data_IF_153781913043
#
_entry.id   IF_153781913043
#
_cell.length_a   1.000
_cell.length_b   1.000
_cell.length_c   1.000
_cell.angle_alpha   90.00
_cell.angle_beta   90.00
_cell.angle_gamma   90.00
#
_symmetry.space_group_name_H-M   'P 1'
#
loop_
_entity.id
_entity.type
_entity.pdbx_description
1 polymer ?
#
# COMPACT_ATOMS: atom_id res chain seq x y z
N UNK A 1 -11.11 -32.37 22.68
CA UNK A 1 -12.02 -32.43 22.37
C UNK A 1 -12.62 -31.00 22.55
N UNK A 2 -12.68 -29.87 21.88
CA UNK A 2 -12.69 -28.71 21.60
C UNK A 2 -14.18 -28.39 21.13
N UNK A 3 -15.08 -27.75 22.07
CA UNK A 3 -16.74 -27.91 21.35
C UNK A 3 -16.34 -27.00 20.08
N UNK A 4 -16.69 -27.32 19.22
CA UNK A 4 -17.23 -26.66 18.11
C UNK A 4 -18.70 -25.78 17.89
N UNK A 5 -18.98 -25.08 19.11
CA UNK A 5 -19.78 -24.17 18.59
C UNK A 5 -19.92 -22.95 17.89
N UNK A 6 -20.86 -23.42 17.50
CA UNK A 6 -21.68 -22.42 16.62
C UNK A 6 -21.09 -20.65 16.26
N UNK A 7 -19.49 -20.88 15.58
CA UNK A 7 -18.68 -19.66 15.12
C UNK A 7 -20.01 -19.09 14.20
N UNK A 8 -21.06 -18.34 14.78
CA UNK A 8 -21.86 -17.47 13.58
C UNK A 8 -21.08 -16.29 13.57
N UNK A 9 -21.04 -16.17 12.11
CA UNK A 9 -20.09 -14.47 11.96
C UNK A 9 -20.74 -13.39 12.45
N UNK A 10 -19.88 -12.58 13.11
CA UNK A 10 -20.54 -11.38 13.59
C UNK A 10 -20.29 -11.31 14.87
N UNK A 11 -20.38 -11.68 15.71
CA UNK A 11 -20.29 -11.66 17.10
C UNK A 11 -18.27 -11.03 17.40
N UNK A 12 -18.61 -9.85 17.44
CA UNK A 12 -17.50 -9.11 17.44
C UNK A 12 -17.11 -8.31 18.88
N UNK A 13 -18.06 -9.26 19.69
CA UNK A 13 -18.15 -8.70 20.68
C UNK A 13 -16.56 -9.66 21.62
N UNK A 14 -16.27 -10.66 21.10
CA UNK A 14 -15.95 -11.97 21.53
C UNK A 14 -14.36 -11.71 22.48
N UNK A 15 -13.36 -10.72 21.35
CA UNK A 15 -12.09 -10.24 21.89
C UNK A 15 -12.08 -8.27 21.77
N UNK A 16 -12.39 -7.58 22.62
CA UNK A 16 -11.86 -6.53 22.86
C UNK A 16 -10.35 -6.07 22.10
N UNK A 17 -10.75 -5.15 21.40
CA UNK A 17 -9.10 -4.85 20.93
C UNK A 17 -8.54 -3.56 21.47
N UNK A 18 -7.19 -3.95 21.58
CA UNK A 18 -6.06 -2.47 22.04
C UNK A 18 -5.97 -1.46 21.59
N UNK A 19 -5.58 -0.70 22.39
CA UNK A 19 -5.72 1.08 21.50
C UNK A 19 -4.81 0.55 20.46
N UNK A 20 -3.24 -0.01 20.07
CA UNK A 20 -2.83 -0.13 18.73
C UNK A 20 -3.47 -0.60 17.73
N UNK A 21 -4.64 -1.51 17.98
CA UNK A 21 -4.89 -2.26 17.04
C UNK A 21 -6.21 -0.82 16.25
N UNK A 22 -6.59 -0.29 17.23
CA UNK A 22 -7.81 0.96 16.88
C UNK A 22 -7.42 1.97 15.95
N UNK A 23 -6.11 2.27 16.96
CA UNK A 23 -4.93 2.72 15.68
C UNK A 23 -4.65 2.61 14.73
N UNK A 24 -4.30 1.71 14.71
CA UNK A 24 -4.13 0.88 12.92
C UNK A 24 -5.56 0.79 11.98
N UNK A 25 -6.74 0.26 12.60
CA UNK A 25 -8.01 0.65 12.26
C UNK A 25 -8.57 2.17 11.55
N UNK A 26 -7.93 3.40 12.72
CA UNK A 26 -8.51 4.58 12.16
C UNK A 26 -7.37 4.56 10.76
N UNK A 27 -6.23 4.20 11.01
CA UNK A 27 -4.81 4.49 9.64
C UNK A 27 -6.01 4.24 8.77
N UNK A 28 -6.09 2.84 8.30
CA UNK A 28 -6.83 2.27 7.39
C UNK A 28 -8.43 2.98 7.01
N UNK A 29 -8.83 2.78 7.68
CA UNK A 29 -9.65 3.43 7.50
C UNK A 29 -10.37 4.88 7.29
N UNK A 30 -9.01 5.68 7.39
CA UNK A 30 -8.91 7.07 6.88
C UNK A 30 -8.27 7.46 5.82
N UNK A 31 -7.52 6.25 5.17
CA UNK A 31 -6.53 6.22 4.17
C UNK A 31 -8.37 5.35 3.02
N UNK A 32 -8.35 4.67 3.23
CA UNK A 32 -9.58 4.43 2.50
C UNK A 32 -10.52 4.81 1.72
N UNK A 33 -10.89 5.76 3.29
CA UNK A 33 -12.37 6.58 2.78
C UNK A 33 -11.48 7.74 1.87
N UNK A 34 -10.71 8.57 2.24
CA UNK A 34 -9.97 9.29 1.66
C UNK A 34 -9.73 8.67 0.06
N UNK A 35 -9.47 7.74 -0.03
CA UNK A 35 -9.10 7.35 -1.40
C UNK A 35 -10.51 7.32 -2.22
N UNK A 36 -11.85 6.38 -1.94
CA UNK A 36 -12.68 6.53 -2.12
C UNK A 36 -13.30 7.63 -2.33
N UNK A 37 -13.51 8.83 -1.75
CA UNK A 37 -13.81 9.85 -1.64
C UNK A 37 -13.04 10.91 -2.42
N UNK A 38 -11.84 11.18 -2.57
CA UNK A 38 -10.55 11.55 -4.41
C UNK A 38 -11.74 10.77 -5.35
N UNK A 39 -11.27 9.25 -5.47
CA UNK A 39 -12.40 9.16 -6.71
C UNK A 39 -13.53 9.46 -7.09
N UNK A 40 -13.98 9.27 -6.36
CA UNK A 40 -15.82 9.98 -6.02
C UNK A 40 -15.94 11.53 -6.65
N UNK A 41 -14.75 12.17 -6.60
CA UNK A 41 -15.09 13.81 -7.04
C UNK A 41 -14.48 13.48 -8.38
N UNK A 42 -13.36 12.94 -8.22
CA UNK A 42 -12.86 12.66 -9.89
C UNK A 42 -14.22 11.87 -10.96
N UNK A 43 -14.81 11.11 -10.66
CA UNK A 43 -15.98 10.87 -11.09
C UNK A 43 -16.83 11.96 -11.71
N UNK A 44 -17.61 12.36 -10.77
CA UNK A 44 -18.34 13.60 -11.03
C UNK A 44 -17.53 15.58 -11.30
N UNK A 45 -16.43 15.01 -12.12
CA UNK A 45 -15.98 16.08 -12.62
C UNK A 45 -15.09 17.03 -11.66
N UNK A 46 -14.89 16.79 -10.58
CA UNK A 46 -14.07 17.69 -9.58
C UNK A 46 -12.87 17.45 -9.11
N UNK A 47 -11.87 18.16 -9.17
CA UNK A 47 -10.45 18.44 -8.63
C UNK A 47 -10.56 17.30 -7.43
N UNK A 48 -9.36 16.88 -6.95
CA UNK A 48 -8.64 16.37 -5.87
C UNK A 48 -9.03 17.86 -5.02
N UNK A 49 -9.43 17.60 -3.41
CA UNK A 49 -9.70 18.54 -2.66
C UNK A 49 -9.08 17.75 -1.18
N UNK A 50 -8.78 18.59 -0.95
CA UNK A 50 -8.50 18.65 1.14
C UNK A 50 -9.43 18.67 1.82
N UNK A 51 -10.27 18.54 1.19
CA UNK A 51 -11.62 18.54 2.33
C UNK A 51 -11.87 16.93 2.15
N UNK A 52 -11.75 16.09 1.04
CA UNK A 52 -11.84 14.53 0.78
C UNK A 52 -10.84 13.85 2.35
N UNK A 53 -9.51 14.14 2.52
CA UNK A 53 -8.63 14.11 3.92
C UNK A 53 -9.43 14.16 4.59
N UNK A 54 -10.10 15.02 5.44
CA UNK A 54 -10.21 15.37 6.74
C UNK A 54 -12.21 14.57 6.71
N UNK A 55 -12.83 14.66 5.58
CA UNK A 55 -14.17 14.04 5.76
C UNK A 55 -13.53 12.44 5.87
N UNK A 56 -12.60 11.89 4.95
CA UNK A 56 -11.76 10.17 5.51
C UNK A 56 -11.51 10.57 6.90
N UNK A 57 -11.13 10.97 7.10
CA UNK A 57 -10.72 10.88 8.95
C UNK A 57 -11.69 11.14 9.73
N UNK A 58 -12.94 12.07 9.73
CA UNK A 58 -14.37 12.18 10.26
C UNK A 58 -14.91 10.67 10.00
N UNK A 59 -14.95 9.99 9.12
CA UNK A 59 -15.42 8.77 8.80
C UNK A 59 -14.46 7.73 9.20
N UNK A 60 -13.43 7.78 9.54
CA UNK A 60 -12.58 6.84 10.43
C UNK A 60 -13.27 6.80 11.70
N UNK A 61 -12.84 8.31 12.26
CA UNK A 61 -12.93 8.48 13.86
C UNK A 61 -14.33 8.07 14.16
N UNK A 62 -15.45 8.37 13.37
CA UNK A 62 -16.96 8.19 13.42
C UNK A 62 -17.12 6.48 13.66
N UNK A 63 -16.40 5.54 12.33
CA UNK A 63 -16.22 4.60 12.58
C UNK A 63 -16.14 3.82 13.52
N UNK A 64 -14.81 3.93 13.98
CA UNK A 64 -13.91 3.39 15.62
C UNK A 64 -14.93 3.88 16.61
N UNK A 65 -15.59 4.87 16.84
CA UNK A 65 -16.20 5.13 17.81
C UNK A 65 -17.59 4.36 17.76
N UNK A 66 -17.82 3.91 16.89
CA UNK A 66 -19.32 3.02 16.96
C UNK A 66 -18.76 1.74 17.44
N UNK A 67 -17.63 0.97 16.50
CA UNK A 67 -16.94 -0.42 16.90
C UNK A 67 -16.39 -0.25 18.11
N UNK A 68 -15.67 0.73 19.07
CA UNK A 68 -15.31 0.52 20.23
C UNK A 68 -15.90 0.92 21.30
N UNK A 69 -16.74 -0.10 22.24
CA UNK A 69 -17.14 0.61 23.15
C UNK A 69 -16.04 1.63 24.55
N UNK A 70 -15.13 1.08 24.53
CA UNK A 70 -14.35 1.68 26.00
C UNK A 70 -13.68 2.76 25.17
N UNK A 71 -14.25 3.57 25.59
CA UNK A 71 -13.42 5.16 25.57
C UNK A 71 -12.26 5.17 25.97
N UNK A 72 -11.85 4.32 26.82
CA UNK A 72 -10.43 5.20 27.64
C UNK A 72 -9.50 4.17 26.48
N UNK A 73 -9.77 3.37 25.77
CA UNK A 73 -8.98 2.80 24.77
C UNK A 73 -9.18 3.25 23.30
N UNK A 74 -10.36 3.71 23.25
CA UNK A 74 -10.23 4.73 22.10
C UNK A 74 -9.80 6.42 22.76
N UNK A 75 -9.65 6.79 23.21
CA UNK A 75 -9.40 8.35 23.65
C UNK A 75 -8.06 8.30 23.19
N UNK A 76 -6.94 7.39 23.52
CA UNK A 76 -5.64 7.33 23.55
C UNK A 76 -5.19 6.94 22.10
N UNK A 77 -5.61 5.87 21.73
CA UNK A 77 -5.59 5.36 20.06
C UNK A 77 -5.92 6.51 19.00
N UNK A 78 -6.81 7.88 19.51
CA UNK A 78 -7.21 9.28 18.54
C UNK A 78 -6.00 10.13 18.80
N UNK A 79 -5.46 10.19 19.92
CA UNK A 79 -4.42 10.98 20.33
C UNK A 79 -3.17 10.25 19.90
N UNK A 80 -2.71 8.85 19.78
CA UNK A 80 -1.77 8.13 19.11
C UNK A 80 -1.73 8.49 17.36
N UNK A 81 -2.92 8.64 16.68
CA UNK A 81 -3.52 8.96 15.69
C UNK A 81 -2.73 10.09 15.25
N UNK A 82 -3.31 11.54 15.87
CA UNK A 82 -3.27 12.97 15.97
C UNK A 82 -1.24 12.93 16.20
N UNK A 83 -0.95 12.40 17.26
CA UNK A 83 0.56 12.31 17.78
C UNK A 83 1.50 11.77 16.49
N UNK A 84 0.87 10.71 15.78
CA UNK A 84 1.42 10.19 14.71
C UNK A 84 1.50 10.68 13.16
N UNK A 85 0.20 11.35 13.07
CA UNK A 85 0.06 11.68 11.85
C UNK A 85 0.58 13.28 11.61
N UNK A 86 0.97 14.02 12.78
CA UNK A 86 1.37 15.75 12.90
C UNK A 86 2.41 15.43 13.16
N UNK A 87 3.40 14.82 13.63
CA UNK A 87 4.53 14.64 13.78
C UNK A 87 5.32 13.84 12.72
N UNK A 88 4.83 12.94 12.55
CA UNK A 88 5.10 12.57 10.72
C UNK A 88 5.10 13.19 9.73
N UNK A 89 4.19 13.78 9.62
CA UNK A 89 3.78 14.55 8.57
C UNK A 89 4.90 16.03 8.96
N UNK A 90 5.24 16.64 10.04
CA UNK A 90 6.33 17.77 10.02
C UNK A 90 7.59 17.06 9.91
N UNK A 91 8.06 16.11 10.30
CA UNK A 91 9.03 15.10 9.91
C UNK A 91 9.29 14.91 8.97
N UNK A 92 8.46 14.58 8.22
CA UNK A 92 8.80 13.99 6.57
C UNK A 92 8.52 15.64 5.74
N UNK A 93 8.25 16.73 5.91
CA UNK A 93 8.29 17.49 5.29
C UNK A 93 9.73 18.59 5.05
N UNK A 94 10.68 17.97 6.33
CA UNK A 94 12.50 18.60 6.11
C UNK A 94 13.49 17.67 5.33
N UNK A 95 12.65 16.15 5.22
CA UNK A 95 13.06 15.03 4.21
C UNK A 95 12.66 15.34 2.94
N UNK A 96 13.48 15.94 1.91
CA UNK A 96 13.53 16.18 0.76
C UNK A 96 13.10 14.84 -0.05
N UNK A 97 12.62 14.70 -1.24
CA UNK A 97 12.49 13.79 -2.13
C UNK A 97 13.36 13.73 -3.28
N UNK A 98 14.65 13.63 -2.97
CA UNK A 98 15.33 13.28 -4.49
C UNK A 98 15.72 11.82 -5.26
N UNK A 99 14.46 11.15 -4.65
CA UNK A 99 14.50 9.94 -5.57
C UNK A 99 14.15 9.81 -6.78
N UNK A 100 14.83 8.78 -7.79
CA UNK A 100 14.62 8.69 -9.31
C UNK A 100 12.78 8.95 -9.39
N UNK A 101 12.29 7.58 -9.08
CA UNK A 101 10.74 7.70 -9.71
C UNK A 101 10.25 8.61 -8.91
N UNK A 102 10.41 9.37 -7.56
CA UNK A 102 10.11 9.99 -7.13
C UNK A 102 10.05 11.41 -7.20
N UNK A 103 10.98 11.88 -8.09
CA UNK A 103 10.73 13.00 -8.77
C UNK A 103 10.44 12.72 -10.52
N UNK A 104 10.72 12.06 -10.95
CA UNK A 104 10.32 11.46 -12.48
C UNK A 104 8.74 11.39 -12.56
N UNK A 105 8.20 10.66 -11.93
CA UNK A 105 6.56 10.81 -12.39
C UNK A 105 5.96 11.13 -10.59
N UNK A 106 5.96 10.63 -9.81
CA UNK A 106 5.55 10.53 -8.37
C UNK A 106 5.12 11.61 -8.34
N UNK A 107 5.98 12.52 -8.05
CA UNK A 107 5.54 14.24 -7.32
C UNK A 107 4.57 15.04 -8.40
N UNK A 108 5.57 14.90 -9.79
CA UNK A 108 4.86 15.64 -10.70
C UNK A 108 3.19 15.09 -10.71
N UNK A 109 3.15 13.63 -10.75
CA UNK A 109 1.33 13.21 -10.52
C UNK A 109 1.11 13.43 -9.98
N UNK A 110 1.34 13.65 -8.52
CA UNK A 110 0.66 14.42 -7.35
C UNK A 110 0.43 15.81 -7.94
N UNK A 111 1.25 16.39 -8.19
CA UNK A 111 1.13 17.98 -8.39
C UNK A 111 -0.03 18.22 -9.68
N UNK A 112 0.06 17.44 -10.68
CA UNK A 112 -1.17 17.18 -11.68
C UNK A 112 -2.60 17.17 -10.64
N UNK A 113 -2.58 16.08 -10.32
CA UNK A 113 -4.05 15.67 -9.39
C UNK A 113 -4.39 17.02 -8.44
N UNK A 114 -3.34 17.30 -7.66
CA UNK A 114 -3.15 18.81 -6.85
C UNK A 114 -3.70 20.09 -7.49
N UNK A 115 -3.34 20.19 -8.79
CA UNK A 115 -3.72 21.53 -9.56
C UNK A 115 -5.04 20.84 -10.51
N UNK A 116 -5.58 20.10 -10.52
CA UNK A 116 -6.83 19.87 -11.06
C UNK A 116 -6.85 18.85 -12.06
N UNK A 117 -5.91 18.52 -12.43
CA UNK A 117 -5.92 17.13 -13.34
C UNK A 117 -6.96 15.90 -13.10
N UNK A 118 -7.98 15.46 -14.26
CA UNK A 118 -8.79 15.12 -13.38
C UNK A 118 -8.48 13.66 -14.66
N UNK A 119 -8.36 12.49 -14.72
CA UNK A 119 -7.81 11.39 -15.30
C UNK A 119 -8.60 10.63 -15.49
N UNK A 120 -9.89 10.68 -15.04
CA UNK A 120 -11.51 9.95 -15.06
C UNK A 120 -11.66 10.53 -16.25
N UNK A 121 -12.04 11.65 -16.51
CA UNK A 121 -12.65 12.77 -18.02
C UNK A 121 -11.57 12.60 -18.92
N UNK A 122 -11.06 13.38 -18.46
CA UNK A 122 -9.08 13.76 -19.55
C UNK A 122 -7.84 12.89 -19.19
N UNK A 123 -7.67 11.42 -19.55
CA UNK A 123 -6.70 10.91 -19.38
C UNK A 123 -5.35 11.54 -19.95
N UNK A 124 -5.43 12.16 -20.87
CA UNK A 124 -4.18 12.38 -21.47
C UNK A 124 -3.84 14.13 -20.49
N UNK A 125 -2.37 14.06 -20.42
CA UNK A 125 -2.01 15.52 -19.99
C UNK A 125 -2.14 16.31 -20.86
N UNK A 126 -1.31 16.05 -22.12
CA UNK A 126 -1.74 16.98 -23.06
C UNK A 126 -3.13 17.69 -23.09
N UNK A 127 -4.27 17.19 -23.16
CA UNK A 127 -5.96 17.58 -23.31
C UNK A 127 -6.10 18.68 -21.94
N UNK A 128 -5.40 18.36 -20.52
CA UNK A 128 -5.78 18.80 -19.66
C UNK A 128 -4.40 20.30 -19.46
N UNK A 129 -3.44 20.19 -19.63
CA UNK A 129 -2.44 21.11 -19.99
C UNK A 129 -1.18 21.02 -20.57
N UNK A 130 -1.19 21.28 -22.03
CA UNK A 130 0.36 20.77 -22.94
C UNK A 130 1.86 21.45 -22.30
N UNK A 131 1.63 22.57 -21.62
CA UNK A 131 2.70 23.13 -20.86
C UNK A 131 3.31 22.01 -19.71
N UNK A 132 2.07 21.36 -18.66
CA UNK A 132 2.98 20.78 -18.18
C UNK A 132 3.44 19.74 -18.82
N UNK A 133 2.85 18.86 -19.74
CA UNK A 133 2.81 17.57 -19.84
C UNK A 133 4.50 18.13 -21.02
N UNK A 134 5.04 19.31 -21.12
CA UNK A 134 6.11 19.05 -22.22
C UNK A 134 7.41 19.27 -21.33
N UNK A 135 6.62 19.37 -20.00
CA UNK A 135 7.63 19.62 -18.65
C UNK A 135 8.03 18.35 -18.08
N UNK A 136 7.69 17.58 -18.75
CA UNK A 136 7.66 16.20 -17.63
C UNK A 136 8.42 15.38 -18.60
N UNK A 137 9.34 14.44 -18.21
CA UNK A 137 9.73 13.36 -19.41
C UNK A 137 9.34 11.88 -19.02
N UNK A 138 8.59 11.72 -17.87
CA UNK A 138 7.83 10.85 -18.06
C UNK A 138 6.46 11.10 -17.76
N UNK A 139 5.69 11.64 -18.82
CA UNK A 139 4.31 11.52 -18.70
C UNK A 139 3.72 10.26 -18.98
N UNK A 140 4.00 9.33 -19.69
CA UNK A 140 3.37 7.96 -19.87
C UNK A 140 2.98 7.75 -18.54
N UNK A 141 3.63 7.33 -17.46
CA UNK A 141 3.92 7.17 -15.78
C UNK A 141 2.31 7.28 -15.84
N UNK A 142 2.65 8.63 -15.60
CA UNK A 142 1.64 9.63 -14.85
C UNK A 142 0.20 9.38 -15.53
N UNK A 143 0.24 9.14 -16.73
CA UNK A 143 -0.80 9.17 -17.47
C UNK A 143 -1.64 7.38 -16.99
N UNK A 144 -0.80 6.42 -16.84
CA UNK A 144 -1.06 5.07 -16.93
C UNK A 144 -0.65 4.14 -15.95
N UNK A 145 -0.44 4.39 -15.01
CA UNK A 145 0.25 3.93 -13.39
C UNK A 145 -1.21 4.02 -12.94
N UNK A 146 -1.04 3.36 -11.96
CA UNK A 146 -2.09 3.22 -10.37
C UNK A 146 -1.94 4.55 -10.10
N UNK A 147 -3.07 5.30 -9.49
CA UNK A 147 -2.62 6.56 -9.13
C UNK A 147 -3.45 6.81 -7.66
N UNK A 148 -3.80 5.30 -6.87
CA UNK A 148 -3.94 5.44 -5.56
C UNK A 148 -3.28 6.38 -4.48
N UNK A 149 -1.74 5.93 -4.52
CA UNK A 149 -1.21 6.90 -3.88
C UNK A 149 -0.62 7.86 -4.17
N UNK A 150 -0.92 8.35 -5.20
CA UNK A 150 -1.44 10.27 -5.80
C UNK A 150 -2.38 10.71 -5.37
N UNK A 151 -3.48 9.75 -5.09
CA UNK A 151 -4.60 10.70 -4.67
C UNK A 151 -4.63 10.90 -3.37
N UNK A 152 -4.05 9.92 -2.68
CA UNK A 152 -3.88 10.07 -1.29
C UNK A 152 -3.43 11.01 -1.01
N UNK A 153 -1.60 11.21 -1.51
CA UNK A 153 -1.01 12.42 -1.30
C UNK A 153 -1.28 13.82 -1.50
N UNK A 154 -2.20 13.63 -2.80
CA UNK A 154 -2.48 15.21 -3.37
C UNK A 154 -3.80 15.58 -2.28
N UNK A 155 -4.30 14.51 -2.01
CA UNK A 155 -5.35 15.05 -0.80
C UNK A 155 -4.74 15.18 0.33
N UNK A 156 -3.84 15.00 0.89
CA UNK A 156 -2.91 15.19 1.69
C UNK A 156 -2.19 16.53 1.47
N UNK A 157 -1.43 16.51 0.50
CA UNK A 157 -1.14 17.94 0.15
C UNK A 157 -1.96 19.17 0.23
N UNK A 158 -3.27 18.98 -0.74
CA UNK A 158 -4.25 20.09 -0.24
C UNK A 158 -5.07 20.20 0.74
N UNK A 159 -4.92 18.89 2.12
CA UNK A 159 -5.15 19.57 3.11
C UNK A 159 -4.48 19.87 3.87
N UNK A 160 -2.93 19.89 3.78
CA UNK A 160 -2.43 20.34 4.80
C UNK A 160 -0.83 21.60 4.17
N UNK A 161 -1.26 21.60 3.01
CA UNK A 161 -0.52 22.43 2.30
C UNK A 161 1.25 22.57 2.03
N UNK A 162 1.47 20.93 2.76
CA UNK A 162 3.08 20.05 2.71
C UNK A 162 3.30 18.94 2.08
N UNK A 163 3.95 19.62 1.00
CA UNK A 163 3.78 18.95 -0.30
C UNK A 163 4.77 17.68 0.24
N UNK A 164 6.24 17.34 1.19
CA UNK A 164 7.12 16.68 1.77
C UNK A 164 6.33 15.89 2.44
N UNK A 165 5.40 16.51 3.44
CA UNK A 165 4.64 15.92 4.19
C UNK A 165 3.59 15.11 3.89
N UNK A 166 3.08 15.27 2.81
CA UNK A 166 2.11 14.38 2.12
C UNK A 166 2.77 12.49 1.68
N UNK A 167 4.09 12.67 1.75
CA UNK A 167 4.53 11.24 2.05
C UNK A 167 4.37 9.96 3.83
N UNK A 168 3.42 10.47 4.34
CA UNK A 168 3.18 10.15 5.74
C UNK A 168 2.56 9.01 5.69
N UNK A 169 2.02 8.24 4.38
CA UNK A 169 1.23 7.20 4.40
C UNK A 169 2.25 6.24 4.18
N UNK A 170 4.16 6.64 4.00
CA UNK A 170 5.13 5.73 4.30
C UNK A 170 5.64 5.26 5.45
N UNK A 171 4.78 6.02 6.38
CA UNK A 171 5.16 6.03 7.68
C UNK A 171 3.89 5.10 8.06
N UNK A 172 2.59 5.66 8.10
CA UNK A 172 1.36 5.02 8.68
C UNK A 172 1.17 3.50 8.39
N UNK A 173 1.39 3.48 7.11
CA UNK A 173 1.49 1.89 6.58
C UNK A 173 1.87 0.80 7.78
N UNK A 174 3.07 1.21 7.71
CA UNK A 174 4.34 0.38 8.53
C UNK A 174 3.58 0.77 10.15
N UNK A 175 3.53 1.82 10.48
CA UNK A 175 2.84 1.70 12.13
C UNK A 175 1.60 0.83 11.89
N UNK A 176 0.68 0.99 11.26
CA UNK A 176 -0.67 0.24 10.92
C UNK A 176 0.03 -1.31 11.29
N UNK A 177 0.94 -1.49 10.45
CA UNK A 177 1.57 -3.08 10.43
C UNK A 177 2.11 -3.18 11.44
N UNK A 178 3.13 -2.63 12.29
CA UNK A 178 3.52 -3.10 13.40
C UNK A 178 2.66 -3.34 14.59
N UNK A 179 1.66 -2.21 14.39
CA UNK A 179 0.78 -2.49 15.83
C UNK A 179 -0.69 -3.79 15.54
N UNK A 180 -0.72 -4.23 14.01
CA UNK A 180 -1.78 -5.20 14.03
C UNK A 180 -0.76 -6.82 14.27
N UNK A 181 0.24 -6.64 13.35
CA UNK A 181 1.09 -7.39 13.46
C UNK A 181 1.39 -8.17 15.11
N UNK A 182 1.84 -6.85 16.00
CA UNK A 182 2.26 -7.34 17.46
C UNK A 182 0.87 -7.89 17.70
N UNK A 183 -0.30 -7.26 18.02
CA UNK A 183 -1.82 -7.66 18.44
C UNK A 183 -1.84 -9.10 18.16
N UNK A 184 -1.48 -9.52 16.57
CA UNK A 184 -1.76 -10.60 16.33
C UNK A 184 -0.61 -12.05 16.73
N UNK A 185 0.21 -11.39 17.09
CA UNK A 185 1.36 -12.31 17.68
C UNK A 185 1.34 -12.28 18.69
N UNK A 186 0.37 -11.40 20.02
CA UNK A 186 -0.24 -11.64 21.07
C UNK A 186 -1.18 -12.68 21.20
N UNK A 187 -2.23 -12.61 20.22
CA UNK A 187 -3.22 -13.57 19.88
C UNK A 187 -2.78 -14.93 19.92
N UNK A 188 -1.30 -15.30 19.11
CA UNK A 188 -0.49 -16.62 18.79
C UNK A 188 -0.01 -17.45 20.16
N UNK A 189 0.10 -16.16 21.10
CA UNK A 189 0.47 -16.92 22.45
C UNK A 189 1.91 -16.12 23.03
N UNK A 190 2.41 -15.74 22.01
CA UNK A 190 3.79 -15.22 21.79
C UNK A 190 4.19 -14.06 23.05
N UNK A 191 5.21 -13.82 23.51
CA UNK A 191 5.53 -13.50 25.18
C UNK A 191 5.84 -11.82 24.53
N UNK A 192 5.79 -10.42 24.97
CA UNK A 192 5.74 -9.02 25.18
C UNK A 192 6.71 -8.72 24.11
N UNK A 193 7.95 -9.69 24.73
CA UNK A 193 9.22 -9.02 24.29
C UNK A 193 9.42 -9.93 22.46
N UNK A 194 9.09 -11.49 22.39
CA UNK A 194 8.84 -11.56 20.96
C UNK A 194 7.74 -11.13 20.01
N UNK A 195 7.11 -10.72 20.28
CA UNK A 195 5.65 -9.95 19.92
C UNK A 195 6.49 -8.73 19.26
N UNK A 196 6.59 -7.63 19.92
CA UNK A 196 7.44 -6.82 19.66
C UNK A 196 8.62 -6.95 18.61
N UNK A 197 9.42 -7.78 19.32
CA UNK A 197 10.59 -7.83 18.12
C UNK A 197 10.10 -8.39 16.60
N UNK A 198 9.57 -9.45 16.83
CA UNK A 198 9.23 -10.12 15.27
C UNK A 198 8.06 -8.85 14.79
N UNK A 199 7.01 -8.11 15.40
CA UNK A 199 6.71 -7.14 14.73
C UNK A 199 6.89 -6.13 13.84
N UNK A 200 8.25 -5.75 14.85
CA UNK A 200 9.33 -4.68 14.13
C UNK A 200 9.65 -5.10 12.87
N UNK A 201 10.36 -6.47 13.20
CA UNK A 201 10.65 -6.77 12.04
C UNK A 201 9.92 -7.19 10.36
N UNK A 202 8.75 -7.50 10.53
CA UNK A 202 7.67 -7.28 10.05
C UNK A 202 7.29 -6.04 9.32
N UNK A 203 7.40 -4.86 9.96
CA UNK A 203 6.83 -3.45 9.67
C UNK A 203 8.08 -3.00 9.40
N UNK A 204 9.18 -2.84 9.59
CA UNK A 204 10.47 -2.38 9.52
C UNK A 204 11.44 -3.04 8.58
N UNK A 205 10.97 -3.80 7.33
CA UNK A 205 11.07 -4.59 6.07
C UNK A 205 12.30 -3.34 5.55
N UNK A 206 13.40 -3.72 4.89
CA UNK A 206 14.69 -2.31 4.56
C UNK A 206 14.11 -1.85 3.40
N UNK A 207 13.13 -2.06 2.63
CA UNK A 207 12.26 -1.51 1.49
C UNK A 207 11.84 -0.21 2.23
N UNK A 208 10.56 -0.65 3.29
CA UNK A 208 9.79 0.42 3.46
C UNK A 208 10.86 1.78 4.62
N UNK A 209 11.97 0.96 5.48
CA UNK A 209 12.95 1.48 6.05
C UNK A 209 13.57 2.96 4.84
N UNK A 210 14.38 2.55 3.93
CA UNK A 210 14.73 3.42 3.06
C UNK A 210 13.80 4.25 2.33
N UNK A 211 12.49 3.91 1.92
CA UNK A 211 11.74 4.34 1.38
C UNK A 211 10.59 5.16 2.16
N UNK A 212 11.04 5.78 3.32
CA UNK A 212 10.37 6.36 4.52
C UNK A 212 10.26 7.98 4.01
N UNK A 213 11.31 8.37 3.47
CA UNK A 213 11.61 10.26 3.14
C UNK A 213 11.07 9.78 1.77
N UNK A 214 10.77 9.13 0.74
CA UNK A 214 10.62 9.29 -0.83
C UNK A 214 8.84 9.71 -0.71
N UNK A 215 8.78 9.30 -2.02
CA UNK A 215 7.30 9.44 -2.77
C UNK A 215 6.99 7.58 -3.56
N UNK A 216 8.46 6.92 -3.60
CA UNK A 216 8.25 5.30 -3.43
C UNK A 216 7.00 4.64 -2.49
N UNK A 217 6.76 4.12 -3.35
CA UNK A 217 4.98 3.17 -3.30
C UNK A 217 5.49 1.45 -2.18
N UNK A 218 6.63 1.33 -2.68
CA UNK A 218 7.18 -0.34 -1.97
C UNK A 218 6.93 -0.62 -1.20
N UNK A 219 7.07 0.16 0.11
CA UNK A 219 6.68 -0.11 1.49
C UNK A 219 5.34 0.02 1.50
N UNK A 220 4.76 0.34 1.31
CA UNK A 220 3.38 0.99 1.21
C UNK A 220 2.86 -0.41 0.56
N UNK A 221 2.86 -0.76 -0.42
CA UNK A 221 2.81 -2.24 -1.14
C UNK A 221 2.86 -3.08 -0.01
N UNK A 222 3.82 -3.11 0.37
CA UNK A 222 4.84 -4.30 1.46
C UNK A 222 3.79 -4.15 3.33
N UNK A 223 3.38 -3.10 2.78
CA UNK A 223 2.71 -2.93 4.41
C UNK A 223 1.44 -3.17 3.82
N UNK A 224 0.78 -2.87 2.94
CA UNK A 224 -0.90 -3.25 2.93
C UNK A 224 -0.62 -4.84 2.33
N UNK A 225 -0.25 -5.60 1.45
CA UNK A 225 0.30 -7.16 1.50
C UNK A 225 0.02 -7.97 2.84
N UNK A 226 0.95 -7.23 4.07
CA UNK A 226 1.23 -7.44 5.20
C UNK A 226 -0.29 -7.65 5.66
N UNK A 227 -0.62 -6.46 5.89
CA UNK A 227 -2.20 -6.08 6.54
C UNK A 227 -3.18 -6.89 6.00
N UNK A 228 -3.51 -7.07 4.71
CA UNK A 228 -3.94 -7.91 4.30
C UNK A 228 -3.97 -9.42 4.60
N UNK A 229 -3.06 -9.74 4.51
CA UNK A 229 -2.81 -11.40 5.15
C UNK A 229 -2.90 -11.20 6.67
N UNK A 230 -2.41 -10.31 7.57
CA UNK A 230 -2.79 -10.78 9.16
C UNK A 230 -4.05 -10.26 9.16
N UNK A 231 -5.17 -9.52 8.46
CA UNK A 231 -6.50 -9.27 8.70
C UNK A 231 -6.90 -10.73 8.33
N UNK A 232 -6.52 -10.80 7.10
CA UNK A 232 -7.31 -12.47 6.64
C UNK A 232 -6.88 -13.83 7.63
N UNK A 233 -5.82 -13.79 8.02
CA UNK A 233 -5.64 -14.97 9.19
C UNK A 233 -6.41 -14.39 10.37
N UNK A 234 -6.26 -13.17 11.06
CA UNK A 234 -6.95 -12.96 11.96
C UNK A 234 -8.68 -13.34 11.89
N UNK A 235 -9.25 -12.91 10.63
CA UNK A 235 -10.57 -13.23 10.62
C UNK A 235 -10.86 -14.85 10.22
N UNK A 236 -9.81 -15.51 9.76
CA UNK A 236 -10.07 -17.03 9.87
C UNK A 236 -9.99 -17.58 11.20
N UNK A 237 -9.35 -17.36 11.81
CA UNK A 237 -9.36 -17.51 13.31
C UNK A 237 -10.48 -16.99 14.36
N UNK A 238 -10.66 -15.96 13.97
CA UNK A 238 -12.17 -15.63 14.93
C UNK A 238 -13.11 -14.96 13.61
N UNK A 239 -13.73 -15.23 13.20
CA UNK A 239 -14.89 -14.57 12.06
C UNK A 239 -15.21 -13.11 12.72
N UNK A 240 -15.68 -11.88 12.46
CA UNK A 240 -15.40 -10.84 13.03
C UNK A 240 -16.07 -10.03 11.53
N UNK A 241 -16.86 -9.45 11.46
CA UNK A 241 -17.24 -8.78 10.62
C UNK A 241 -16.07 -7.27 10.52
N UNK A 242 -16.10 -6.39 11.39
CA UNK A 242 -15.24 -5.77 11.33
C UNK A 242 -14.15 -5.82 10.86
N UNK A 243 -13.25 -7.45 11.02
CA UNK A 243 -12.10 -7.42 10.57
C UNK A 243 -12.27 -7.76 8.97
N UNK A 244 -13.14 -8.27 8.01
CA UNK A 244 -13.55 -8.68 7.02
C UNK A 244 -14.09 -7.01 5.97
N UNK A 245 -14.46 -5.69 7.09
CA UNK A 245 -14.32 -4.28 6.33
C UNK A 245 -12.76 -4.21 6.14
N UNK A 246 -11.91 -4.39 7.15
CA UNK A 246 -10.79 -4.41 7.28
C UNK A 246 -9.97 -4.93 6.11
N UNK A 247 -10.40 -5.91 6.31
CA UNK A 247 -9.48 -7.02 4.85
C UNK A 247 -10.00 -6.16 3.29
N UNK A 248 -11.65 -5.68 2.77
CA UNK A 248 -11.58 -5.46 1.86
C UNK A 248 -11.31 -3.57 1.99
N UNK A 249 -11.33 -2.81 2.78
CA UNK A 249 -10.51 -1.44 3.13
C UNK A 249 -8.71 -1.47 2.76
N UNK A 250 -8.18 -2.94 3.19
CA UNK A 250 -6.88 -2.83 3.02
C UNK A 250 -6.59 -3.38 1.18
N UNK A 251 -7.69 -4.06 1.19
CA UNK A 251 -7.72 -4.75 -0.53
C UNK A 251 -7.60 -3.58 -1.55
N UNK A 252 -8.93 -2.20 -1.30
CA UNK A 252 -8.86 -1.59 -2.34
C UNK A 252 -7.40 -0.35 -2.25
N UNK A 253 -7.00 -0.24 -0.92
CA UNK A 253 -5.58 0.11 -1.05
C UNK A 253 -4.66 -0.56 -1.73
N UNK A 254 -4.74 -1.94 -1.49
CA UNK A 254 -3.74 -2.72 -1.81
C UNK A 254 -3.38 -2.32 -3.52
N UNK A 255 -4.34 -2.51 -3.98
CA UNK A 255 -5.28 -2.90 -5.51
C UNK A 255 -4.47 -1.68 -6.44
N UNK A 256 -4.59 -0.13 -5.54
CA UNK A 256 -4.64 1.40 -6.34
C UNK A 256 -2.97 1.66 -5.48
N UNK A 257 -1.97 1.27 -4.69
CA UNK A 257 -0.63 1.52 -4.89
C UNK A 257 0.25 1.30 -6.07
N UNK A 258 -0.33 0.19 -6.46
CA UNK A 258 0.77 -0.47 -7.58
C UNK A 258 -0.13 -1.20 -8.44
N UNK A 259 0.35 -1.37 -9.34
CA UNK A 259 -0.15 -2.43 -10.61
C UNK A 259 0.16 -3.86 -10.11
N UNK A 260 1.36 -4.11 -9.20
CA UNK A 260 1.56 -5.84 -8.74
C UNK A 260 0.48 -5.81 -7.79
N UNK A 261 0.07 -4.47 -7.32
CA UNK A 261 -0.94 -4.54 -5.67
C UNK A 261 -1.86 -5.46 -6.16
N UNK A 262 -2.46 -5.23 -7.70
CA UNK A 262 -3.89 -6.06 -7.92
C UNK A 262 -3.63 -7.70 -7.85
N UNK A 263 -2.18 -7.94 -8.54
CA UNK A 263 -1.98 -9.43 -8.82
C UNK A 263 -1.95 -10.18 -6.92
N UNK A 264 -1.19 -9.19 -6.03
CA UNK A 264 -1.37 -9.72 -5.24
C UNK A 264 -2.74 -10.14 -4.06
N UNK A 265 -3.18 -9.31 -4.38
CA UNK A 265 -4.50 -9.05 -4.17
C UNK A 265 -5.48 -10.01 -4.35
N UNK A 266 -5.58 -10.38 -5.49
CA UNK A 266 -6.18 -11.69 -6.15
C UNK A 266 -5.16 -12.83 -5.68
N UNK A 267 -4.13 -12.94 -5.33
CA UNK A 267 -3.54 -14.24 -4.55
C UNK A 267 -3.57 -14.32 -3.68
N UNK A 268 -3.81 -13.35 -2.56
CA UNK A 268 -4.09 -13.58 -1.26
C UNK A 268 -5.33 -13.58 -0.67
N UNK A 269 -6.33 -13.22 -1.36
CA UNK A 269 -7.51 -13.40 -1.58
C UNK A 269 -7.97 -15.06 -1.61
N UNK A 270 -7.79 -15.47 -3.00
CA UNK A 270 -8.02 -16.70 -3.06
C UNK A 270 -6.79 -18.28 -2.74
N UNK A 271 -5.45 -17.79 -2.25
CA UNK A 271 -4.87 -18.59 -1.86
C UNK A 271 -5.09 -18.94 -0.22
N UNK A 272 -5.80 -17.48 0.73
CA UNK A 272 -5.88 -17.90 2.31
C UNK A 272 -7.10 -18.28 2.06
N UNK A 273 -8.34 -17.57 1.11
CA UNK A 273 -9.51 -18.87 0.99
C UNK A 273 -9.40 -20.42 0.34
N UNK A 274 -8.19 -20.42 -0.40
CA UNK A 274 -8.35 -22.01 -0.85
C UNK A 274 -7.59 -22.97 0.66
N UNK A 275 -6.39 -22.27 1.79
CA UNK A 275 -6.14 -22.53 2.54
C UNK A 275 -7.23 -22.94 3.48
N UNK A 276 -8.33 -21.76 3.91
CA UNK A 276 -9.06 -22.19 4.77
C UNK A 276 -9.90 -23.38 4.45
N UNK A 277 -10.30 -23.81 3.23
CA UNK A 277 -11.03 -24.57 2.66
C UNK A 277 -10.61 -25.90 3.09
N UNK A 278 -9.25 -25.93 2.66
CA UNK A 278 -8.60 -27.14 2.72
C UNK A 278 -8.25 -27.57 4.32
N UNK A 279 -8.38 -26.30 4.81
CA UNK A 279 -7.66 -26.76 6.36
C UNK A 279 -9.08 -26.93 7.38
N UNK A 280 -10.09 -27.01 6.55
CA UNK A 280 -11.65 -27.13 7.08
C UNK A 280 -12.21 -26.10 8.02
N UNK A 281 -11.00 -24.69 7.57
CA UNK A 281 -11.57 -23.80 8.70
C UNK A 281 -13.17 -23.08 7.97
N UNK A 282 -14.12 -23.80 7.09
CA UNK A 282 -15.05 -22.96 6.18
C UNK A 282 -15.69 -22.18 7.21
N UNK A 283 -15.96 -21.80 8.06
CA UNK A 283 -16.64 -20.83 8.84
C UNK A 283 -16.34 -19.74 8.10
N UNK A 284 -17.34 -18.86 7.89
CA UNK A 284 -16.93 -17.40 7.32
C UNK A 284 -16.69 -17.40 6.00
N UNK A 285 -16.19 -18.52 5.76
CA UNK A 285 -15.23 -18.47 3.89
C UNK A 285 -16.23 -17.79 2.72
N UNK A 286 -17.67 -18.04 3.17
CA UNK A 286 -18.27 -17.47 1.85
C UNK A 286 -18.68 -16.02 2.17
N UNK A 287 -18.51 -15.25 3.03
CA UNK A 287 -18.35 -14.30 3.74
C UNK A 287 -17.00 -13.27 3.16
N UNK A 288 -16.08 -13.31 3.68
CA UNK A 288 -14.79 -13.82 3.43
C UNK A 288 -14.54 -13.78 1.33
N UNK A 289 -14.99 -14.68 0.66
CA UNK A 289 -15.09 -14.54 -0.73
C UNK A 289 -15.76 -13.58 -1.77
N UNK A 290 -17.32 -13.19 -0.71
CA UNK A 290 -17.94 -11.97 -1.14
C UNK A 290 -17.81 -10.77 -0.98
N UNK A 291 -16.81 -11.09 0.32
CA UNK A 291 -16.35 -9.00 0.84
C UNK A 291 -15.28 -8.89 -0.21
N UNK A 292 -14.23 -9.63 -0.50
CA UNK A 292 -12.94 -9.49 -1.67
C UNK A 292 -13.41 -9.61 -2.48
N UNK A 293 -14.16 -10.51 -2.95
CA UNK A 293 -14.64 -10.39 -4.68
C UNK A 293 -15.62 -8.80 -4.85
N UNK A 294 -15.77 -8.11 -3.95
CA UNK A 294 -16.73 -6.86 -3.77
C UNK A 294 -15.80 -5.90 -3.78
N UNK A 295 -14.58 -6.04 -2.55
CA UNK A 295 -13.35 -5.00 -2.62
C UNK A 295 -12.81 -4.89 -3.95
N UNK A 296 -12.55 -5.72 -4.43
CA UNK A 296 -11.88 -6.21 -6.02
C UNK A 296 -12.26 -5.29 -7.25
N UNK A 297 -14.12 -5.81 -7.13
CA UNK A 297 -14.36 -4.87 -8.51
C UNK A 297 -14.67 -3.26 -7.74
N UNK A 298 -14.76 -2.72 -6.76
CA UNK A 298 -14.63 -1.11 -6.11
C UNK A 298 -12.95 -1.03 -6.39
N UNK A 299 -12.48 -1.53 -6.19
CA UNK A 299 -11.12 -1.55 -6.21
C UNK A 299 -10.72 -1.07 -7.68
N UNK A 300 -11.14 -1.76 -8.90
CA UNK A 300 -10.68 -1.67 -10.37
C UNK A 300 -12.12 -1.04 -11.22
N UNK A 301 -13.06 -1.08 -10.75
CA UNK A 301 -14.09 -0.38 -11.27
C UNK A 301 -14.76 1.23 -10.84
N UNK A 302 -14.03 0.79 -9.51
CA UNK A 302 -14.86 2.71 -8.86
C UNK A 302 -13.44 3.34 -8.92
N UNK A 303 -12.51 2.93 -7.93
CA UNK A 303 -11.30 3.62 -7.41
C UNK A 303 -10.14 3.58 -8.31
N UNK A 304 -10.08 2.47 -9.34
CA UNK A 304 -8.94 2.36 -9.97
C UNK A 304 -9.54 2.60 -12.05
N UNK A 305 -10.61 2.85 -11.69
CA UNK A 305 -10.97 2.82 -13.05
C UNK A 305 -10.03 3.77 -13.98
N UNK A 306 -9.63 4.95 -13.37
CA UNK A 306 -8.10 4.82 -14.71
C UNK A 306 -7.60 4.54 -13.53
N UNK A 307 -6.06 3.70 -13.82
CA UNK A 307 -5.96 2.87 -14.55
C UNK A 307 -6.71 1.81 -16.00
N UNK A 308 -7.04 1.03 -14.56
CA UNK A 308 -7.32 -0.46 -14.74
C UNK A 308 -8.44 -0.42 -16.43
N UNK A 309 -9.17 -0.09 -16.13
CA UNK A 309 -10.37 0.13 -17.38
C UNK A 309 -9.97 0.87 -18.80
N UNK A 310 -9.75 2.27 -18.70
CA UNK A 310 -9.50 2.93 -19.43
C UNK A 310 -7.82 2.65 -20.38
N UNK A 311 -7.05 1.62 -19.62
CA UNK A 311 -5.90 1.32 -20.14
C UNK A 311 -6.39 -0.10 -20.94
N UNK A 312 -7.50 -0.93 -20.67
CA UNK A 312 -7.92 -1.98 -21.39
C UNK A 312 -8.54 -1.26 -22.50
N UNK A 313 -9.21 -0.39 -22.22
CA UNK A 313 -9.92 0.04 -23.32
C UNK A 313 -9.39 0.91 -24.28
N UNK A 314 -8.51 1.61 -24.30
CA UNK A 314 -7.63 2.45 -24.86
C UNK A 314 -5.77 2.11 -25.71
N UNK A 315 -5.96 1.24 -24.78
CA UNK A 315 -4.40 0.59 -24.97
C UNK A 315 -4.55 -0.88 -25.13
N UNK A 316 -5.62 -1.61 -24.91
CA UNK A 316 -5.68 -2.75 -25.49
C UNK A 316 -5.26 -3.88 -23.69
N UNK A 317 -4.59 -3.52 -22.67
CA UNK A 317 -4.37 -3.69 -21.54
C UNK A 317 -4.41 -3.45 -20.47
N UNK A 318 -4.72 -3.70 -19.45
CA UNK A 318 -5.14 -3.09 -17.91
C UNK A 318 -4.06 -2.65 -17.25
N UNK A 319 -2.97 -3.21 -17.55
CA UNK A 319 -1.35 -2.81 -17.27
C UNK A 319 -0.53 -2.32 -17.91
N UNK A 320 -1.25 -1.65 -19.01
CA UNK A 320 -0.23 -0.36 -19.96
C UNK A 320 0.25 0.20 -19.14
N UNK A 321 1.83 1.09 -18.90
CA UNK A 321 2.45 0.53 -20.23
C UNK A 321 3.47 -0.88 -19.40
N UNK A 322 3.26 -0.96 -18.20
CA UNK A 322 4.28 -2.46 -17.83
C UNK A 322 3.99 -3.34 -18.17
N UNK A 323 2.63 -4.02 -18.85
CA UNK A 323 2.60 -4.95 -19.93
C UNK A 323 1.87 -4.69 -20.49
N UNK A 324 1.71 -5.48 -22.10
CA UNK A 324 1.17 -5.12 -23.17
C UNK A 324 1.70 -4.69 -24.04
N UNK A 325 2.48 -4.07 -24.60
CA UNK A 325 3.28 -3.64 -25.69
C UNK A 325 4.86 -4.26 -25.48
N UNK A 326 5.97 -4.65 -26.16
CA UNK A 326 6.81 -4.93 -26.12
C UNK A 326 7.67 -3.81 -27.15
N UNK A 327 7.28 -2.54 -26.65
CA UNK A 327 8.02 -1.20 -26.83
C UNK A 327 9.06 -0.40 -26.39
N UNK A 328 9.55 -1.40 -25.96
CA UNK A 328 10.86 -0.85 -24.80
C UNK A 328 9.95 0.62 -23.43
N UNK A 329 9.25 0.84 -23.16
CA UNK A 329 8.36 1.87 -22.83
C UNK A 329 7.66 1.31 -20.88
N UNK A 330 8.43 -0.20 -20.56
CA UNK A 330 8.45 -0.69 -19.16
C UNK A 330 9.62 -0.29 -18.43
N UNK A 331 9.58 0.27 -17.11
CA UNK A 331 10.72 0.56 -16.57
C UNK A 331 12.06 -0.60 -16.25
N UNK A 332 11.06 -1.90 -16.50
CA UNK A 332 12.03 -2.77 -16.14
C UNK A 332 13.08 -3.49 -17.11
N UNK A 333 12.58 -2.97 -18.14
CA UNK A 333 13.67 -3.15 -19.56
C UNK A 333 14.71 -2.39 -19.43
N UNK A 334 14.76 -1.39 -18.92
CA UNK A 334 15.49 -0.14 -18.64
C UNK A 334 16.31 -0.42 -17.70
N UNK A 335 15.80 -0.76 -16.28
CA UNK A 335 16.80 -1.55 -14.71
C UNK A 335 17.47 -2.59 -14.71
N UNK A 336 17.60 -3.43 -15.95
CA UNK A 336 18.31 -4.72 -15.24
C UNK A 336 18.81 -5.23 -16.96
N UNK A 337 20.10 -5.81 -17.00
CA UNK A 337 20.78 -6.39 -18.34
C UNK A 337 20.24 -7.45 -19.04
N UNK A 338 20.01 -7.61 -20.42
CA UNK A 338 19.55 -8.36 -21.26
C UNK A 338 20.14 -10.17 -20.85
N UNK A 339 21.39 -10.23 -20.39
CA UNK A 339 21.86 -11.22 -20.13
C UNK A 339 21.04 -11.90 -18.71
N UNK A 340 20.80 -10.89 -17.62
CA UNK A 340 19.74 -11.11 -16.62
C UNK A 340 18.11 -11.19 -16.83
N UNK A 341 17.62 -10.87 -17.57
CA UNK A 341 16.68 -10.79 -18.56
C UNK A 341 15.98 -12.01 -19.06
N UNK A 342 17.13 -12.81 -19.42
CA UNK A 342 17.13 -13.88 -20.00
C UNK A 342 16.87 -15.04 -18.79
N UNK A 343 17.29 -14.89 -18.12
CA UNK A 343 17.62 -15.89 -16.89
C UNK A 343 15.92 -16.57 -16.54
N UNK A 344 15.90 -17.66 -15.74
CA UNK A 344 14.41 -18.26 -15.45
C UNK A 344 14.30 -17.59 -14.06
N UNK A 345 12.95 -17.72 -14.25
CA UNK A 345 12.62 -17.52 -12.60
C UNK A 345 13.55 -17.27 -11.26
N UNK A 346 13.79 -18.76 -10.96
CA UNK A 346 14.87 -19.18 -9.81
C UNK A 346 15.89 -18.58 -9.73
N UNK A 347 16.40 -18.39 -11.14
CA UNK A 347 17.80 -17.33 -11.28
C UNK A 347 17.95 -16.34 -11.16
N UNK A 348 16.49 -15.57 -11.39
CA UNK A 348 16.47 -14.20 -11.26
C UNK A 348 16.45 -14.08 -9.59
N UNK A 349 15.35 -14.67 -9.22
CA UNK A 349 14.96 -14.81 -7.66
C UNK A 349 16.60 -15.06 -6.52
N UNK A 350 17.61 -16.03 -7.07
CA UNK A 350 18.34 -16.06 -6.73
C UNK A 350 19.60 -15.14 -6.82
N UNK A 351 20.05 -14.77 -7.73
CA UNK A 351 20.92 -13.70 -8.45
C UNK A 351 20.05 -11.86 -7.43
N UNK A 352 19.10 -11.86 -7.15
CA UNK A 352 18.71 -10.57 -6.95
C UNK A 352 18.19 -10.13 -5.63
N UNK A 353 18.02 -11.56 -4.96
CA UNK A 353 18.15 -11.75 -3.18
C UNK A 353 19.82 -11.54 -2.36
N UNK A 354 20.46 -13.01 -3.57
CA UNK A 354 21.63 -12.94 -2.94
C UNK A 354 22.95 -12.28 -3.26
N UNK A 355 22.47 -11.22 -3.88
CA UNK A 355 23.23 -9.52 -4.70
C UNK A 355 23.82 -8.81 -3.45
N UNK A 356 24.55 -8.13 -3.80
CA UNK A 356 24.90 -6.32 -3.21
C UNK A 356 23.86 -5.61 -3.68
N UNK A 357 23.26 -4.68 -2.81
CA UNK A 357 22.56 -3.76 -2.77
C UNK A 357 22.85 -2.69 -3.91
N UNK A 358 22.48 -2.81 -4.76
CA UNK A 358 22.84 -1.67 -6.07
C UNK A 358 21.23 -1.40 -6.72
N UNK A 359 21.46 -0.16 -7.39
CA UNK A 359 20.26 0.72 -7.82
C UNK A 359 21.25 0.84 -10.02
N UNK A 360 22.32 -0.45 -9.75
CA UNK A 360 23.09 -0.53 -10.63
C UNK A 360 22.30 -1.42 -12.24
N UNK A 361 22.00 -0.97 -13.49
CA UNK A 361 21.68 -1.48 -14.57
C UNK A 361 22.60 -2.77 -14.75
N UNK A 362 23.47 -2.97 -14.56
CA UNK A 362 24.40 -4.13 -14.42
C UNK A 362 24.18 -5.21 -14.31
N UNK A 363 25.32 -6.15 -14.36
CA UNK A 363 24.06 -7.63 -14.03
C UNK A 363 24.81 -7.40 -11.89
N UNK A 364 23.67 -8.33 -11.44
CA UNK A 364 23.93 -8.53 -9.93
C UNK A 364 24.85 -8.88 -9.38
N UNK A 365 25.77 -8.60 -8.75
CA UNK A 365 26.92 -8.70 -8.10
C UNK A 365 26.89 -10.01 -6.69
N UNK A 366 27.17 -11.10 -6.84
CA UNK A 366 27.22 -11.89 -5.69
C UNK A 366 27.60 -11.30 -4.46
N UNK A 367 27.07 -11.78 -3.06
CA UNK A 367 27.56 -11.41 -1.80
C UNK A 367 27.08 -12.48 -1.12
N UNK A 368 28.01 -13.18 -0.14
CA UNK A 368 27.59 -13.54 1.80
C UNK A 368 26.53 -13.16 2.11
N UNK A 369 25.55 -13.82 2.38
CA UNK A 369 24.66 -13.16 3.18
C UNK A 369 24.89 -12.59 4.48
N UNK A 370 24.28 -11.36 4.64
CA UNK A 370 24.44 -10.95 6.36
C UNK A 370 26.14 -10.27 6.01
N UNK A 371 26.60 -10.33 4.74
CA UNK A 371 27.80 -8.42 4.72
C UNK A 371 26.90 -7.62 4.51
N UNK A 372 27.61 -6.56 4.65
CA UNK A 372 27.44 -5.14 4.11
C UNK A 372 28.79 -4.77 3.86
N UNK A 373 28.76 -4.10 2.57
CA UNK A 373 29.58 -3.00 2.05
C UNK A 373 29.16 -1.49 2.04
N UNK A 374 29.96 -0.80 2.07
CA UNK A 374 29.97 1.10 2.45
C UNK A 374 29.10 0.99 0.79
N UNK A 375 29.59 0.66 -0.34
CA UNK A 375 28.46 1.05 -1.50
C UNK A 375 27.27 0.30 -1.83
N UNK A 376 26.87 -0.52 -0.38
CA UNK A 376 25.25 -0.52 -0.57
C UNK A 376 24.60 0.36 -0.12
N UNK A 377 25.21 0.98 1.22
CA UNK A 377 24.68 2.05 1.61
C UNK A 377 24.30 3.28 0.78
N UNK A 378 24.99 3.28 -0.11
CA UNK A 378 24.19 4.41 -1.15
C UNK A 378 22.92 4.20 -1.91
N UNK A 379 23.04 2.88 -2.49
CA UNK A 379 21.88 2.09 -2.74
C UNK A 379 20.78 1.95 -1.91
N UNK A 380 20.59 2.59 -0.82
CA UNK A 380 19.88 2.79 0.52
C UNK A 380 19.14 3.91 0.25
N UNK A 381 20.63 5.14 0.21
CA UNK A 381 20.35 6.48 0.49
C UNK A 381 19.65 6.71 -0.48
N UNK A 382 19.79 6.01 -2.04
CA UNK A 382 18.95 6.66 -3.45
C UNK A 382 17.73 6.14 -3.14
N UNK A 383 17.21 5.20 -2.57
CA UNK A 383 15.87 4.88 -2.62
C UNK A 383 15.59 3.63 -3.46
N UNK A 384 16.59 3.38 -4.53
CA UNK A 384 16.05 2.82 -5.80
C UNK A 384 16.66 1.31 -6.41
N UNK A 385 16.79 0.62 -5.07
CA UNK A 385 17.73 -0.73 -4.68
C UNK A 385 17.11 -1.95 -6.17
N UNK A 386 17.50 -1.74 -7.24
CA UNK A 386 17.40 -2.75 -8.33
C UNK A 386 17.75 -4.01 -7.50
N UNK A 387 18.59 -4.42 -7.49
CA UNK A 387 18.97 -6.03 -6.47
C UNK A 387 19.76 -5.72 -5.18
N UNK A 388 19.17 -6.53 -3.95
CA UNK A 388 19.48 -6.82 -2.63
C UNK A 388 18.77 -5.95 -2.10
N UNK A 389 17.77 -5.58 -2.60
CA UNK A 389 16.92 -4.43 -1.94
C UNK A 389 16.03 -4.43 -1.01
N UNK A 390 16.25 -6.23 -0.35
CA UNK A 390 15.61 -6.53 0.87
C UNK A 390 16.93 -6.57 1.96
N UNK A 391 17.66 -5.94 1.97
CA UNK A 391 18.74 -5.83 3.13
C UNK A 391 20.12 -6.90 2.64
N UNK A 392 20.79 -6.90 3.78
CA UNK A 392 22.12 -7.79 3.70
C UNK A 392 21.43 -9.10 4.02
N UNK A 393 20.75 -9.65 3.26
CA UNK A 393 20.42 -11.20 2.99
C UNK A 393 21.38 -12.08 1.38
#
# INVERSE_FOLDING_TARGET
MMNRQNLNVGDDSRTPAGQGEILAWMIILWAGMTLVLTAFLLWIGQPVSGSALWLGLAVALSATWKLVPDRRVWFPAVLGLVAASTFGTFALEWLYDFSGDGQEYHVPGILALAQGWNPFHSPQLAEWNPGFESGVTSGIYIQHYAKGAWLLAAATFRGSGLLEGSKIWNLLYPLATLLVAQAFLRRMGLTRVWSWGLAFAVAANPVSVYQLPSFYVDGQLASLFTLVLLFSLDYFRQPATRTLFLVAASLVLLVNIKFTGLVYAVFLATGLAGGAWLWKKRVGLRSYFLMTGMALLVAVMGVGYQPYITNTLQQGHPFYPALGREDGRNVQWRSAPPAFLAMNRVEKVAYSLSSRSSGSSGMPVWKTPFSLDKQELYAFFAVDAHYGGFGPW
#
